data_IF_589232611933
#
_entry.id   IF_589232611933
#
_cell.length_a   1.000
_cell.length_b   1.000
_cell.length_c   1.000
_cell.angle_alpha   90.00
_cell.angle_beta   90.00
_cell.angle_gamma   90.00
#
_symmetry.space_group_name_H-M   'P 1'
#
loop_
_entity.id
_entity.type
_entity.pdbx_description
1 polymer ?
#
# COMPACT_ATOMS: atom_id res chain seq x y z
N UNK A 1 -21.49 -24.36 -1.51
CA UNK A 1 -21.60 -22.98 -1.14
C UNK A 1 -20.94 -22.18 -1.99
N UNK A 2 -21.83 -21.23 -1.95
CA UNK A 2 -22.39 -20.39 -3.06
C UNK A 2 -20.95 -19.40 -3.40
N UNK A 3 -20.26 -19.04 -4.38
CA UNK A 3 -18.67 -18.83 -4.59
C UNK A 3 -19.23 -16.76 -4.09
N UNK A 4 -18.08 -16.66 -4.26
CA UNK A 4 -18.10 -14.98 -3.70
C UNK A 4 -17.13 -14.69 -5.18
N UNK A 5 -18.34 -13.40 -5.68
CA UNK A 5 -18.51 -13.31 -6.74
C UNK A 5 -17.61 -11.48 -7.12
N UNK A 6 -16.46 -11.82 -7.51
CA UNK A 6 -15.41 -10.30 -7.58
C UNK A 6 -15.41 -9.63 -9.22
N UNK A 7 -15.45 -8.68 -8.59
CA UNK A 7 -15.10 -7.60 -10.31
C UNK A 7 -13.98 -7.00 -9.46
N UNK A 8 -13.05 -7.13 -10.90
CA UNK A 8 -11.57 -6.36 -10.80
C UNK A 8 -11.41 -4.53 -11.89
N UNK A 9 -11.39 -4.74 -11.12
CA UNK A 9 -11.17 -3.08 -11.57
C UNK A 9 -9.61 -2.25 -11.42
N UNK A 10 -9.16 -2.18 -12.55
CA UNK A 10 -7.72 -1.81 -13.29
C UNK A 10 -6.76 -3.54 -13.24
N UNK A 11 -6.58 -3.29 -14.60
CA UNK A 11 -5.96 -5.33 -14.72
C UNK A 11 -4.86 -4.97 -14.68
N UNK A 12 -4.00 -3.97 -14.85
CA UNK A 12 -2.36 -4.03 -14.47
C UNK A 12 -1.60 -4.69 -13.92
N UNK A 13 -0.31 -4.41 -13.97
CA UNK A 13 0.84 -5.05 -13.45
C UNK A 13 0.53 -5.41 -11.80
N UNK A 14 0.07 -4.39 -10.69
CA UNK A 14 0.08 -4.78 -9.90
C UNK A 14 -1.24 -6.17 -9.30
N UNK A 15 -2.74 -5.97 -10.09
CA UNK A 15 -3.49 -6.69 -10.33
C UNK A 15 -3.44 -8.11 -10.53
N UNK A 16 -2.18 -8.17 -11.35
CA UNK A 16 -1.19 -9.43 -11.49
C UNK A 16 -1.22 -10.32 -10.36
N UNK A 17 -0.76 -10.10 -9.10
CA UNK A 17 -0.61 -10.27 -7.94
C UNK A 17 -1.76 -10.91 -7.16
N UNK A 18 -2.96 -10.00 -7.34
CA UNK A 18 -4.41 -10.21 -6.41
C UNK A 18 -5.14 -11.66 -7.61
N UNK A 19 -4.91 -11.23 -8.57
CA UNK A 19 -5.46 -12.23 -9.89
C UNK A 19 -4.61 -13.91 -9.66
N UNK A 20 -3.82 -14.07 -9.48
CA UNK A 20 -2.70 -15.21 -9.25
C UNK A 20 -3.42 -15.73 -7.57
N UNK A 21 -3.50 -14.85 -6.93
CA UNK A 21 -3.98 -14.98 -5.50
C UNK A 21 -5.94 -15.94 -5.15
N UNK A 22 -6.64 -15.08 -6.11
CA UNK A 22 -7.85 -15.62 -6.45
C UNK A 22 -7.93 -16.78 -7.32
N UNK A 23 -7.09 -17.18 -8.17
CA UNK A 23 -7.35 -18.18 -8.70
C UNK A 23 -6.93 -19.50 -8.29
N UNK A 24 -6.49 -19.65 -6.82
CA UNK A 24 -5.96 -20.50 -6.03
C UNK A 24 -7.31 -20.61 -5.16
N UNK A 25 -8.13 -19.61 -4.99
CA UNK A 25 -9.31 -20.08 -3.94
C UNK A 25 -10.57 -20.69 -4.70
N UNK A 26 -10.66 -21.75 -3.92
CA UNK A 26 -11.76 -22.73 -5.16
C UNK A 26 -13.71 -22.17 -4.91
N UNK A 27 -13.41 -21.00 -3.50
CA UNK A 27 -14.75 -20.75 -3.08
C UNK A 27 -14.68 -18.94 -3.64
N UNK A 28 -13.83 -18.86 -4.65
CA UNK A 28 -14.45 -17.06 -5.41
C UNK A 28 -14.19 -17.99 -6.80
N UNK A 29 -15.02 -16.20 -7.31
CA UNK A 29 -15.30 -16.50 -8.68
C UNK A 29 -15.32 -15.13 -9.27
N UNK A 30 -14.73 -14.52 -10.13
CA UNK A 30 -13.96 -13.67 -10.64
C UNK A 30 -14.94 -13.43 -11.90
N UNK A 31 -15.88 -12.37 -11.56
CA UNK A 31 -17.56 -12.29 -12.57
C UNK A 31 -16.75 -11.17 -13.67
N UNK A 32 -16.72 -10.32 -13.36
CA UNK A 32 -16.32 -8.89 -14.12
C UNK A 32 -14.55 -8.44 -13.89
N UNK A 33 -14.68 -7.93 -15.14
CA UNK A 33 -13.07 -7.01 -15.18
C UNK A 33 -13.33 -5.67 -15.97
N UNK A 34 -12.61 -4.86 -14.99
CA UNK A 34 -12.70 -3.49 -15.86
C UNK A 34 -11.00 -2.91 -16.41
N UNK A 35 -11.19 -2.33 -17.68
CA UNK A 35 -9.72 -1.68 -18.00
C UNK A 35 -9.89 -0.81 -18.77
N UNK A 36 -9.19 0.55 -19.39
CA UNK A 36 -9.51 0.88 -20.68
C UNK A 36 -8.31 0.64 -21.28
N UNK A 37 -7.50 0.21 -21.10
CA UNK A 37 -6.89 -0.93 -22.12
C UNK A 37 -7.28 -2.14 -22.41
N UNK A 38 -8.06 -2.17 -23.66
CA UNK A 38 -8.51 -3.58 -24.26
C UNK A 38 -8.07 -5.06 -23.84
N UNK A 39 -6.89 -4.61 -24.21
CA UNK A 39 -5.50 -6.35 -23.98
C UNK A 39 -5.68 -6.48 -22.88
N UNK A 40 -5.60 -5.24 -21.37
CA UNK A 40 -5.25 -5.83 -20.46
C UNK A 40 -6.80 -6.36 -19.83
N UNK A 41 -7.60 -5.69 -20.20
CA UNK A 41 -8.58 -6.81 -19.75
C UNK A 41 -9.39 -7.99 -20.23
N UNK A 42 -9.09 -8.24 -21.34
CA UNK A 42 -8.47 -9.22 -22.54
C UNK A 42 -7.92 -10.43 -21.82
N UNK A 43 -6.34 -9.92 -21.79
CA UNK A 43 -5.30 -10.59 -20.38
C UNK A 43 -6.23 -11.57 -19.06
N UNK A 44 -6.96 -10.51 -18.87
CA UNK A 44 -7.28 -11.02 -17.51
C UNK A 44 -8.46 -11.59 -17.77
N UNK A 45 -9.31 -11.75 -18.22
CA UNK A 45 -10.55 -12.94 -19.07
C UNK A 45 -9.80 -14.27 -19.31
N UNK A 46 -8.86 -13.55 -19.94
CA UNK A 46 -8.70 -14.68 -20.76
C UNK A 46 -8.07 -15.99 -19.14
N UNK A 47 -6.80 -15.06 -18.00
CA UNK A 47 -6.64 -15.78 -16.84
C UNK A 47 -7.43 -16.33 -16.39
N UNK A 48 -8.74 -15.73 -16.68
CA UNK A 48 -10.05 -16.15 -15.68
C UNK A 48 -10.75 -17.37 -16.53
N UNK A 49 -10.30 -17.81 -17.38
CA UNK A 49 -11.07 -19.10 -17.74
C UNK A 49 -12.04 -18.71 -18.57
N UNK A 50 -12.27 -17.38 -19.26
CA UNK A 50 -13.02 -16.58 -20.11
C UNK A 50 -14.50 -16.66 -19.81
N UNK A 51 -14.94 -16.73 -18.64
CA UNK A 51 -15.98 -16.36 -17.98
C UNK A 51 -16.26 -15.07 -17.31
N UNK A 52 -15.70 -14.23 -16.75
CA UNK A 52 -15.48 -13.16 -16.72
C UNK A 52 -16.75 -11.82 -17.83
N UNK A 53 -17.28 -10.76 -17.69
CA UNK A 53 -17.95 -9.76 -18.40
C UNK A 53 -16.60 -9.33 -18.51
N UNK A 54 -16.41 -8.22 -19.37
CA UNK A 54 -15.10 -7.03 -19.82
C UNK A 54 -15.87 -5.93 -19.81
N UNK A 55 -15.67 -4.76 -19.21
CA UNK A 55 -15.98 -3.26 -19.15
C UNK A 55 -14.92 -2.89 -19.76
N UNK A 56 -15.16 -1.26 -20.51
CA UNK A 56 -13.92 -0.93 -20.44
C UNK A 56 -13.63 0.01 -19.51
N UNK A 57 -14.46 0.21 -18.60
CA UNK A 57 -14.35 1.22 -17.18
C UNK A 57 -15.13 0.92 -16.33
N UNK A 58 -14.98 1.39 -14.81
CA UNK A 58 -15.62 0.88 -14.03
C UNK A 58 -17.40 1.45 -13.94
N UNK A 59 -17.32 2.28 -14.68
CA UNK A 59 -18.61 3.16 -14.81
C UNK A 59 -19.93 2.19 -15.22
N UNK A 60 -19.30 1.65 -16.62
CA UNK A 60 -20.02 0.68 -17.53
C UNK A 60 -20.38 -0.71 -17.06
N UNK A 61 -19.45 -0.93 -15.86
CA UNK A 61 -19.05 -2.09 -14.68
C UNK A 61 -20.29 -1.74 -13.50
N UNK A 62 -20.17 -0.69 -12.90
CA UNK A 62 -21.53 -0.48 -11.84
C UNK A 62 -22.77 -0.15 -12.34
N UNK A 63 -22.66 0.18 -13.75
CA UNK A 63 -23.97 0.56 -14.13
C UNK A 63 -24.78 -0.91 -14.99
N UNK A 64 -23.82 -1.72 -15.29
CA UNK A 64 -24.56 -3.14 -15.68
C UNK A 64 -24.20 -4.12 -14.59
N UNK A 65 -23.64 -4.07 -13.38
CA UNK A 65 -23.33 -4.76 -12.18
C UNK A 65 -24.76 -4.20 -10.79
N UNK A 66 -25.10 -5.73 -9.95
CA UNK A 66 -25.78 -5.07 -8.33
C UNK A 66 -24.57 -6.00 -8.15
N UNK A 67 -25.78 -5.82 -6.50
CA UNK A 67 -25.21 -6.77 -5.20
C UNK A 67 -25.91 -7.56 -5.86
N UNK A 68 -26.32 -8.29 -6.74
CA UNK A 68 -26.99 -10.04 -6.74
C UNK A 68 -25.99 -10.49 -7.92
N UNK A 69 -25.04 -9.82 -8.50
CA UNK A 69 -23.80 -9.92 -9.48
C UNK A 69 -22.41 -10.09 -9.18
N UNK A 70 -22.45 -9.27 -7.96
CA UNK A 70 -20.99 -8.91 -7.24
C UNK A 70 -21.35 -8.63 -5.88
N UNK A 71 -20.28 -9.46 -5.46
CA UNK A 71 -20.23 -9.47 -3.75
C UNK A 71 -19.09 -8.26 -3.21
N UNK A 72 -17.67 -8.11 -4.13
CA UNK A 72 -16.72 -7.38 -3.72
C UNK A 72 -15.78 -7.18 -5.23
N UNK A 73 -15.29 -5.71 -4.81
CA UNK A 73 -14.53 -5.67 -6.11
C UNK A 73 -13.17 -5.39 -5.56
N UNK A 74 -12.31 -5.68 -6.64
CA UNK A 74 -10.89 -5.13 -6.31
C UNK A 74 -10.62 -3.73 -7.24
N UNK A 75 -10.00 -2.64 -6.51
CA UNK A 75 -9.56 -1.79 -6.77
C UNK A 75 -7.89 -1.36 -7.12
N UNK A 76 -7.27 -1.55 -8.74
CA UNK A 76 -6.21 -1.63 -8.72
C UNK A 76 -5.46 -0.79 -10.03
N UNK A 77 -6.32 0.00 -9.96
CA UNK A 77 -5.72 1.72 -10.72
C UNK A 77 -4.75 2.37 -10.23
N UNK A 78 -4.21 3.66 -11.51
CA UNK A 78 -3.38 4.68 -10.90
C UNK A 78 -3.80 5.51 -9.86
N UNK A 79 -3.00 6.10 -9.07
CA UNK A 79 -3.39 7.45 -8.14
C UNK A 79 -4.29 8.14 -9.24
N UNK A 80 -4.23 8.13 -10.09
CA UNK A 80 -5.11 9.80 -10.58
C UNK A 80 -6.17 9.09 -11.33
N UNK A 81 -6.82 7.75 -11.50
CA UNK A 81 -7.60 7.37 -12.02
C UNK A 81 -8.49 6.71 -10.67
N UNK A 82 -8.55 7.06 -9.52
CA UNK A 82 -9.51 6.77 -8.14
C UNK A 82 -10.56 7.82 -8.60
N UNK A 83 -11.37 7.81 -9.74
CA UNK A 83 -12.28 9.31 -9.76
C UNK A 83 -13.40 9.03 -8.88
N UNK A 84 -14.19 8.14 -8.91
CA UNK A 84 -15.53 8.24 -8.07
C UNK A 84 -15.83 7.22 -7.82
N UNK A 85 -14.66 5.62 -8.17
CA UNK A 85 -14.96 4.06 -8.32
C UNK A 85 -15.65 3.51 -6.98
N UNK A 86 -14.66 4.54 -5.53
CA UNK A 86 -14.91 4.25 -4.51
C UNK A 86 -16.09 4.59 -3.81
N UNK A 87 -16.80 5.93 -4.19
CA UNK A 87 -17.89 6.32 -3.80
C UNK A 87 -19.25 5.21 -4.40
N UNK A 88 -18.87 4.86 -5.72
CA UNK A 88 -19.86 4.04 -5.91
C UNK A 88 -20.36 2.58 -5.51
N UNK A 89 -18.93 2.25 -5.30
CA UNK A 89 -19.04 1.08 -4.77
C UNK A 89 -19.89 1.13 -3.25
N UNK A 90 -19.47 2.32 -2.58
CA UNK A 90 -20.19 2.67 -1.24
C UNK A 90 -21.18 2.82 -1.36
N UNK A 91 -21.63 3.58 -2.33
CA UNK A 91 -23.23 3.86 -2.97
C UNK A 91 -24.10 2.42 -3.32
N UNK A 92 -23.64 1.18 -3.63
CA UNK A 92 -23.85 0.38 -3.67
C UNK A 92 -23.64 -0.85 -2.61
N UNK A 93 -23.38 -0.66 -1.67
CA UNK A 93 -22.75 -1.45 -0.36
C UNK A 93 -21.94 -2.20 -0.89
N UNK A 94 -20.94 -2.34 -1.95
CA UNK A 94 -20.27 -3.05 -2.77
C UNK A 94 -18.77 -3.10 -1.25
N UNK A 95 -18.06 -4.09 -1.01
CA UNK A 95 -17.45 -4.53 -0.46
C UNK A 95 -16.02 -4.27 -1.54
N UNK A 96 -15.08 -3.67 -0.61
CA UNK A 96 -13.69 -3.19 -2.00
C UNK A 96 -12.30 -3.77 -1.07
N UNK A 97 -11.10 -4.16 -1.79
CA UNK A 97 -9.79 -4.00 -1.60
C UNK A 97 -9.48 -2.90 -2.61
N UNK A 98 -8.74 -1.37 -1.96
CA UNK A 98 -8.33 -0.65 -3.12
C UNK A 98 -6.82 -0.92 -2.87
N UNK A 99 -5.60 -0.60 -3.82
CA UNK A 99 -4.51 -0.45 -3.76
C UNK A 99 -3.93 0.85 -3.78
N UNK A 100 -3.00 0.59 -2.56
CA UNK A 100 -2.09 1.96 -2.17
C UNK A 100 -1.21 2.32 -3.40
N UNK A 101 -1.09 3.86 -3.09
CA UNK A 101 -1.66 5.21 -2.36
C UNK A 101 -3.32 4.80 -2.69
N UNK A 102 -4.43 4.89 -1.97
CA UNK A 102 -5.92 4.97 -1.92
C UNK A 102 -6.13 5.86 -2.77
N UNK A 103 -5.28 6.96 -2.91
CA UNK A 103 -5.70 8.28 -3.31
C UNK A 103 -4.58 9.25 -3.20
N UNK A 104 -4.40 10.43 -4.20
CA UNK A 104 -3.20 11.86 -3.74
C UNK A 104 -4.35 12.71 -3.37
N UNK A 105 -5.08 12.48 -3.44
CA UNK A 105 -6.41 13.76 -2.44
C UNK A 105 -6.44 13.48 -1.48
N UNK A 106 -5.96 13.87 -0.60
CA UNK A 106 -6.12 13.52 1.35
C UNK A 106 -7.64 13.99 1.46
N UNK A 107 -8.45 15.23 0.95
CA UNK A 107 -9.65 15.67 1.65
C UNK A 107 -10.87 14.59 0.96
N UNK A 108 -10.65 13.89 -0.40
CA UNK A 108 -10.88 12.93 -0.94
C UNK A 108 -11.25 11.54 0.03
N UNK A 109 -9.89 11.42 0.08
CA UNK A 109 -9.97 10.21 1.25
C UNK A 109 -10.86 10.15 2.24
N UNK A 110 -10.70 11.29 3.13
CA UNK A 110 -11.55 11.98 3.80
C UNK A 110 -12.92 11.37 3.93
N UNK A 111 -13.30 12.03 3.04
CA UNK A 111 -14.71 11.81 2.86
C UNK A 111 -15.16 10.30 2.44
N UNK A 112 -14.04 9.84 2.04
CA UNK A 112 -14.46 8.14 1.45
C UNK A 112 -14.24 7.59 2.55
N UNK A 113 -13.78 7.85 3.51
CA UNK A 113 -13.27 7.11 4.90
C UNK A 113 -14.65 7.36 5.59
N UNK A 114 -15.73 8.61 5.57
CA UNK A 114 -16.70 8.83 6.32
C UNK A 114 -17.74 7.72 5.76
N UNK A 115 -17.99 8.10 4.68
CA UNK A 115 -18.66 7.53 3.58
C UNK A 115 -19.09 5.89 4.25
N UNK A 116 -17.76 5.13 4.13
CA UNK A 116 -17.72 3.78 4.78
C UNK A 116 -18.00 3.31 5.97
N UNK A 117 -17.94 4.31 6.84
CA UNK A 117 -18.36 4.45 8.12
C UNK A 117 -20.13 4.28 8.40
N UNK A 118 -20.35 5.47 7.49
CA UNK A 118 -21.81 5.56 7.39
C UNK A 118 -22.45 4.24 7.17
N UNK A 119 -21.59 3.70 6.45
CA UNK A 119 -22.44 2.20 5.73
C UNK A 119 -21.89 1.02 6.38
N UNK A 120 -21.05 0.92 7.23
CA UNK A 120 -20.09 -0.04 7.94
C UNK A 120 -19.77 -0.65 6.48
N UNK A 121 -19.56 -0.51 5.78
CA UNK A 121 -18.61 -0.95 4.77
C UNK A 121 -17.43 -2.07 4.63
N UNK A 122 -17.47 -3.00 4.65
CA UNK A 122 -16.07 -4.33 4.92
C UNK A 122 -15.09 -3.25 3.52
N UNK A 123 -14.01 -2.88 3.84
CA UNK A 123 -12.97 -3.34 3.09
C UNK A 123 -11.51 -3.12 3.42
N UNK A 124 -10.55 -3.07 2.70
CA UNK A 124 -9.01 -3.21 2.82
C UNK A 124 -8.20 -2.51 1.83
N UNK A 125 -7.09 -2.07 2.46
CA UNK A 125 -6.12 -1.65 1.62
C UNK A 125 -4.93 -2.64 1.21
N UNK A 126 -4.22 -2.04 0.48
CA UNK A 126 -3.01 -2.98 0.32
C UNK A 126 -1.93 -2.72 0.89
N UNK A 127 -1.73 -2.23 1.81
CA UNK A 127 -0.99 -2.88 2.74
C UNK A 127 -0.31 -4.13 3.19
N UNK A 128 -0.05 -4.53 1.77
CA UNK A 128 0.16 -6.33 2.17
C UNK A 128 1.57 -6.29 3.32
N UNK A 129 2.33 -5.73 3.61
CA UNK A 129 3.68 -6.12 4.18
C UNK A 129 3.24 -6.60 5.95
N UNK A 130 2.22 -5.95 6.49
CA UNK A 130 1.10 -6.61 7.71
C UNK A 130 1.02 -7.63 7.75
N UNK A 131 0.54 -8.41 6.03
CA UNK A 131 0.19 -9.99 6.23
C UNK A 131 2.15 -10.46 6.09
N UNK A 132 3.02 -10.32 6.25
CA UNK A 132 4.35 -10.75 6.32
C UNK A 132 4.78 -11.45 7.43
N UNK A 133 5.04 -13.13 7.21
CA UNK A 133 5.73 -13.54 8.23
C UNK A 133 7.01 -12.81 9.02
N UNK A 134 7.17 -12.01 8.07
CA UNK A 134 8.87 -11.00 8.32
C UNK A 134 7.93 -10.26 9.44
N UNK A 135 7.38 -9.66 9.25
CA UNK A 135 6.86 -8.32 9.55
C UNK A 135 5.97 -8.64 11.01
N UNK A 136 5.41 -9.82 11.38
CA UNK A 136 4.97 -10.41 12.24
C UNK A 136 5.54 -10.85 13.02
N UNK A 137 6.89 -11.52 12.75
CA UNK A 137 7.75 -11.75 13.70
C UNK A 137 8.68 -10.44 14.18
N UNK A 138 8.78 -9.45 13.31
CA UNK A 138 9.56 -8.07 13.81
C UNK A 138 8.34 -7.21 14.76
N UNK A 139 6.72 -7.46 14.77
CA UNK A 139 6.20 -6.95 15.60
C UNK A 139 6.39 -7.78 16.95
N UNK A 140 6.30 -9.12 17.03
CA UNK A 140 6.38 -9.93 17.98
C UNK A 140 7.79 -9.30 19.28
N UNK A 141 8.91 -8.97 18.24
CA UNK A 141 9.92 -8.54 19.13
C UNK A 141 10.37 -7.20 19.42
N UNK A 142 9.25 -6.54 18.73
CA UNK A 142 9.27 -5.07 19.39
C UNK A 142 7.96 -5.32 20.16
N UNK A 143 7.16 -5.97 19.97
CA UNK A 143 6.01 -6.02 21.40
C UNK A 143 6.58 -6.35 22.36
N UNK A 144 7.60 -7.42 22.62
CA UNK A 144 8.22 -8.10 23.54
C UNK A 144 9.08 -7.29 24.27
N UNK A 145 10.25 -6.04 23.76
CA UNK A 145 10.63 -5.38 24.46
C UNK A 145 10.27 -4.48 25.45
N UNK A 146 8.76 -3.44 24.63
CA UNK A 146 8.11 -2.78 25.79
C UNK A 146 8.89 -1.70 25.60
N UNK A 147 10.06 -0.80 25.12
CA UNK A 147 11.05 0.10 25.18
C UNK A 147 11.68 0.27 23.79
N UNK A 148 11.49 1.99 23.51
CA UNK A 148 11.59 2.88 22.45
C UNK A 148 12.77 2.20 21.91
N UNK A 149 13.11 2.08 20.61
CA UNK A 149 13.88 1.88 19.57
C UNK A 149 14.35 3.00 18.52
N UNK A 150 15.62 2.86 18.03
CA UNK A 150 16.09 3.69 17.39
C UNK A 150 15.88 2.92 15.54
N UNK A 151 15.04 3.71 14.94
CA UNK A 151 14.91 2.91 13.57
C UNK A 151 15.85 3.94 12.28
N UNK A 152 16.35 2.91 11.59
CA UNK A 152 16.33 3.36 10.30
C UNK A 152 15.86 2.74 9.05
N UNK A 153 14.88 3.55 8.64
CA UNK A 153 14.06 2.63 7.27
C UNK A 153 15.16 3.44 6.14
N UNK A 154 14.93 2.55 5.11
CA UNK A 154 15.19 3.20 3.40
C UNK A 154 14.74 2.71 2.71
N UNK A 155 14.42 3.36 1.32
CA UNK A 155 13.92 2.52 -0.06
C UNK A 155 14.65 3.66 -1.05
N UNK A 156 15.27 2.96 -1.83
CA UNK A 156 16.35 3.01 -2.38
C UNK A 156 17.23 2.60 -3.90
N UNK A 157 16.21 3.18 -4.40
CA UNK A 157 16.53 2.74 -6.39
C UNK A 157 16.31 3.33 -7.59
N UNK A 158 15.70 2.62 -7.90
CA UNK A 158 15.48 3.47 -9.73
C UNK A 158 14.19 4.16 -9.34
N UNK A 159 14.24 4.91 -10.73
CA UNK A 159 12.87 5.39 -11.05
C UNK A 159 11.78 4.26 -11.72
N UNK A 160 10.75 4.07 -10.57
CA UNK A 160 10.18 3.09 -11.62
C UNK A 160 9.15 3.55 -12.74
N UNK A 161 9.69 2.14 -13.70
CA UNK A 161 9.10 2.55 -15.22
C UNK A 161 7.79 2.54 -15.58
N UNK A 162 6.97 3.28 -14.70
CA UNK A 162 5.80 3.74 -14.58
C UNK A 162 5.39 5.06 -15.10
N UNK A 163 4.79 5.69 -15.93
CA UNK A 163 4.84 6.98 -16.54
C UNK A 163 4.40 8.27 -15.34
N UNK A 164 3.12 7.73 -14.59
CA UNK A 164 2.50 8.43 -13.80
C UNK A 164 3.50 8.95 -12.03
N UNK A 165 4.55 8.00 -12.19
CA UNK A 165 5.04 7.99 -10.76
C UNK A 165 5.95 9.23 -11.07
N UNK A 166 6.51 9.73 -12.48
CA UNK A 166 7.44 10.92 -12.92
C UNK A 166 6.91 12.17 -12.09
N UNK A 167 5.58 12.33 -11.81
CA UNK A 167 5.18 13.25 -11.61
C UNK A 167 4.60 13.59 -10.11
N UNK A 168 4.59 14.49 -9.51
CA UNK A 168 3.77 14.54 -8.04
C UNK A 168 2.65 14.81 -7.87
N UNK A 169 1.88 15.44 -9.13
CA UNK A 169 0.74 15.51 -9.48
C UNK A 169 -0.01 14.34 -9.65
N UNK A 170 0.81 13.05 -9.89
CA UNK A 170 0.21 11.91 -10.28
C UNK A 170 0.41 11.13 -9.48
N UNK A 171 1.74 10.93 -8.69
CA UNK A 171 2.37 9.74 -7.46
C UNK A 171 1.74 10.66 -6.02
N UNK A 172 2.34 12.04 -5.96
CA UNK A 172 1.81 12.25 -4.84
C UNK A 172 3.32 12.21 -4.40
N UNK A 173 4.52 11.80 -4.70
CA UNK A 173 5.58 12.07 -4.49
C UNK A 173 6.28 10.66 -4.00
N UNK A 174 7.36 10.58 -3.95
CA UNK A 174 7.94 8.78 -3.01
C UNK A 174 7.48 8.13 -2.17
N UNK A 175 7.39 9.25 -1.07
CA UNK A 175 6.77 9.04 0.37
C UNK A 175 5.54 8.24 0.14
N UNK A 176 4.46 8.96 -0.53
CA UNK A 176 3.18 8.69 -0.90
C UNK A 176 3.07 7.53 -1.65
N UNK A 177 3.96 7.25 -3.00
CA UNK A 177 4.03 6.11 -3.83
C UNK A 177 4.23 5.16 -3.26
N UNK A 178 5.76 5.16 -2.75
CA UNK A 178 6.89 3.43 -2.33
C UNK A 178 7.15 3.79 -1.26
N UNK A 179 7.22 4.47 -0.45
CA UNK A 179 7.79 4.87 1.24
C UNK A 179 6.01 4.61 1.87
N UNK A 180 5.69 4.70 1.27
CA UNK A 180 4.18 4.87 1.96
C UNK A 180 3.72 3.11 2.75
N UNK A 181 4.48 1.97 2.59
CA UNK A 181 4.78 0.78 2.57
C UNK A 181 5.65 0.52 4.15
N UNK A 182 6.59 1.45 3.92
CA UNK A 182 7.67 1.54 5.08
C UNK A 182 6.63 2.71 6.66
N UNK A 183 6.36 3.54 6.24
CA UNK A 183 5.41 4.58 6.62
C UNK A 183 4.92 3.48 7.26
N UNK A 184 3.73 2.99 7.00
CA UNK A 184 2.61 1.58 7.43
C UNK A 184 3.01 0.69 8.14
N UNK A 185 4.05 0.17 7.82
CA UNK A 185 4.99 -1.08 8.50
C UNK A 185 5.41 0.19 10.01
N UNK A 186 5.96 1.26 9.73
CA UNK A 186 6.16 1.55 11.78
C UNK A 186 4.90 2.20 12.37
N UNK A 187 4.19 2.56 11.47
CA UNK A 187 2.79 2.99 11.99
C UNK A 187 1.99 1.31 13.10
N UNK A 188 2.32 0.11 12.23
CA UNK A 188 1.79 -1.08 12.62
C UNK A 188 2.39 -1.37 13.60
N UNK A 189 4.30 -1.07 13.78
CA UNK A 189 4.99 -1.02 14.53
C UNK A 189 4.52 -0.56 15.95
N UNK A 190 4.51 0.49 15.96
CA UNK A 190 4.71 1.53 17.25
C UNK A 190 3.63 2.69 17.47
N UNK A 191 2.38 2.28 16.94
CA UNK A 191 1.05 3.03 17.03
C UNK A 191 1.66 4.76 16.06
N UNK A 192 0.61 5.45 16.42
CA UNK A 192 0.51 6.44 15.99
C UNK A 192 1.55 7.72 15.86
N UNK A 193 2.22 8.28 14.41
CA UNK A 193 3.03 9.84 15.19
C UNK A 193 2.78 10.93 15.64
N UNK A 194 3.50 11.17 16.37
CA UNK A 194 3.51 12.28 16.85
C UNK A 194 3.96 13.54 16.28
N UNK A 195 4.78 13.64 15.40
CA UNK A 195 5.61 14.08 14.56
C UNK A 195 6.16 13.81 13.33
N UNK A 196 6.10 14.62 12.18
CA UNK A 196 7.40 14.30 11.53
C UNK A 196 7.91 15.75 10.73
N UNK A 197 9.13 15.85 10.79
CA UNK A 197 10.25 16.63 10.11
C UNK A 197 10.75 16.26 8.78
N UNK A 198 10.46 16.30 7.85
CA UNK A 198 11.13 15.77 6.15
C UNK A 198 11.77 17.34 5.73
N UNK A 199 12.75 16.95 4.63
CA UNK A 199 13.37 17.28 3.56
C UNK A 199 14.15 16.83 2.71
N UNK A 200 13.78 17.29 1.60
CA UNK A 200 14.35 16.41 -0.09
C UNK A 200 14.79 17.47 -1.08
N UNK A 201 15.27 17.07 -1.77
CA UNK A 201 16.61 17.29 -2.94
C UNK A 201 15.73 16.68 -4.12
N UNK A 202 16.23 17.68 -5.25
CA UNK A 202 16.17 17.85 -6.45
C UNK A 202 17.80 17.84 -7.32
N UNK A 203 17.60 17.17 -8.89
CA UNK A 203 18.55 17.92 -9.63
C UNK A 203 20.18 16.56 -9.95
N UNK A 204 20.05 15.58 -9.18
CA UNK A 204 20.93 14.68 -9.48
C UNK A 204 19.97 13.58 -10.60
N UNK A 205 18.61 13.65 -10.81
CA UNK A 205 17.53 13.19 -11.63
C UNK A 205 17.97 14.39 -12.95
N UNK A 206 18.05 14.08 -14.10
CA UNK A 206 18.14 15.44 -15.72
C UNK A 206 16.01 14.85 -16.01
N UNK A 207 15.73 15.49 -16.06
CA UNK A 207 14.26 15.51 -17.04
C UNK A 207 14.67 15.49 -18.43
N UNK A 208 14.27 14.26 -19.57
CA UNK A 208 13.90 15.00 -21.12
C UNK A 208 15.63 13.46 -20.91
N UNK A 209 16.28 13.51 -19.93
CA UNK A 209 17.50 12.43 -20.02
C UNK A 209 17.61 11.20 -19.71
N UNK A 210 17.80 10.49 -20.61
CA UNK A 210 17.81 8.74 -20.23
C UNK A 210 16.68 7.89 -19.38
N UNK A 211 15.56 8.07 -20.80
CA UNK A 211 14.28 7.92 -20.88
C UNK A 211 13.34 8.41 -18.88
N UNK A 212 13.81 9.45 -18.79
CA UNK A 212 12.98 10.43 -18.04
C UNK A 212 12.41 11.19 -18.41
N UNK A 213 11.21 11.41 -18.18
CA UNK A 213 10.03 12.28 -18.17
C UNK A 213 10.61 13.84 -18.77
N UNK A 214 10.35 14.45 -19.63
CA UNK A 214 10.35 16.25 -19.46
C UNK A 214 9.70 17.03 -18.19
N UNK A 215 8.88 16.73 -18.37
CA UNK A 215 8.24 16.72 -17.20
C UNK A 215 8.41 16.10 -15.51
N UNK A 216 9.32 15.90 -15.65
CA UNK A 216 10.16 15.42 -14.09
C UNK A 216 10.22 16.26 -12.96
N UNK A 217 9.26 16.03 -11.91
CA UNK A 217 9.20 16.87 -10.54
C UNK A 217 8.97 16.10 -9.05
N UNK A 218 9.25 15.18 -9.44
CA UNK A 218 9.44 14.07 -7.92
C UNK A 218 10.88 14.42 -7.02
N UNK A 219 11.04 14.15 -6.31
CA UNK A 219 11.97 14.52 -5.44
C UNK A 219 13.22 13.11 -5.86
N UNK A 220 14.57 13.36 -5.97
CA UNK A 220 15.29 12.60 -6.15
C UNK A 220 15.36 11.63 -5.47
N UNK A 221 15.65 12.40 -4.04
CA UNK A 221 15.86 11.82 -2.52
C UNK A 221 15.21 12.68 -1.34
N UNK A 222 14.50 12.18 -0.53
CA UNK A 222 14.21 13.03 0.57
C UNK A 222 14.95 11.92 1.89
N UNK A 223 14.61 12.68 3.26
CA UNK A 223 14.62 12.08 4.55
C UNK A 223 13.70 12.91 5.70
N UNK A 224 12.91 11.78 6.10
CA UNK A 224 12.25 11.88 6.95
C UNK A 224 12.67 11.48 8.22
N UNK A 225 12.59 12.31 9.14
CA UNK A 225 12.41 11.66 11.23
C UNK A 225 11.07 11.72 11.33
N UNK A 226 10.46 10.57 12.35
CA UNK A 226 9.21 10.93 12.59
C UNK A 226 9.47 10.12 14.26
N UNK A 227 8.78 10.84 15.03
CA UNK A 227 8.48 10.68 16.47
C UNK A 227 7.23 9.79 16.75
N UNK A 228 7.71 9.40 17.33
CA UNK A 228 5.93 7.79 17.81
C UNK A 228 5.82 8.00 19.31
N UNK A 229 4.65 7.34 20.02
CA UNK A 229 4.48 7.65 21.43
C UNK A 229 6.15 6.40 22.06
N UNK A 230 6.07 6.49 22.76
CA UNK A 230 7.02 5.49 23.86
C UNK A 230 8.72 5.56 23.11
N UNK A 231 8.66 6.61 23.12
CA UNK A 231 10.10 7.25 22.61
C UNK A 231 10.65 6.81 21.17
N UNK A 232 10.23 6.59 20.52
CA UNK A 232 10.80 6.00 19.41
C UNK A 232 11.06 7.00 18.16
N UNK A 233 11.82 7.18 18.00
CA UNK A 233 12.61 7.52 16.91
C UNK A 233 12.87 6.69 15.53
N UNK A 234 12.24 7.25 14.44
CA UNK A 234 12.26 6.58 13.39
C UNK A 234 12.59 7.59 11.80
N UNK A 235 13.93 7.14 11.63
CA UNK A 235 14.70 8.13 10.28
C UNK A 235 14.25 7.13 8.92
N UNK A 236 13.42 7.72 8.04
CA UNK A 236 13.12 7.08 6.92
C UNK A 236 14.07 8.01 5.65
N UNK A 237 15.11 7.35 4.74
CA UNK A 237 15.44 7.64 3.54
C UNK A 237 14.80 7.36 2.76
N UNK A 238 14.64 8.17 1.38
CA UNK A 238 14.23 7.41 -0.10
C UNK A 238 15.34 8.05 -0.77
N UNK A 239 15.14 7.55 -1.88
CA UNK A 239 16.06 7.65 -3.19
C UNK A 239 15.63 7.24 -4.52
N UNK A 240 15.86 8.01 -5.14
CA UNK A 240 15.00 6.53 -6.49
C UNK A 240 16.49 7.02 -8.04
N UNK A 241 17.58 7.51 -7.80
CA UNK A 241 18.46 7.95 -8.76
C UNK A 241 19.41 6.60 -8.93
N UNK A 242 19.44 5.81 -8.00
CA UNK A 242 20.63 4.42 -7.89
C UNK A 242 20.33 3.58 -9.18
N UNK A 243 19.38 3.77 -9.70
CA UNK A 243 19.42 3.13 -11.07
C UNK A 243 19.18 1.77 -10.58
N UNK A 244 20.01 0.61 -10.97
CA UNK A 244 19.73 -1.00 -10.74
C UNK A 244 20.04 -1.15 -9.36
N UNK A 245 21.06 -0.29 -8.67
CA UNK A 245 21.99 -0.11 -7.33
C UNK A 245 20.62 -0.34 -6.17
N UNK A 246 20.74 -1.16 -5.35
CA UNK A 246 19.97 -1.14 -4.32
C UNK A 246 20.73 -1.62 -3.08
N UNK A 247 21.08 -0.54 -2.56
CA UNK A 247 21.88 -0.33 -1.82
C UNK A 247 20.93 -1.01 -0.21
N UNK A 248 20.01 -0.34 -0.05
CA UNK A 248 19.07 -1.02 1.40
C UNK A 248 17.59 -0.49 0.89
N UNK A 249 16.59 -1.64 1.40
CA UNK A 249 14.94 -1.20 1.12
C UNK A 249 15.21 -2.07 2.29
N UNK A 250 14.22 -1.01 3.09
CA UNK A 250 13.31 -1.74 4.31
C UNK A 250 13.72 -1.18 5.81
N UNK A 251 13.71 -2.08 6.92
CA UNK A 251 13.88 -1.20 8.48
C UNK A 251 15.26 -2.24 9.22
N UNK A 252 15.66 -1.40 9.81
CA UNK A 252 16.76 -1.44 10.73
C UNK A 252 16.46 -1.08 12.32
N UNK A 253 16.35 -1.90 13.03
CA UNK A 253 15.65 -1.94 14.21
C UNK A 253 16.58 -2.06 15.39
N UNK A 254 17.09 -0.72 16.07
CA UNK A 254 18.33 -1.17 17.06
C UNK A 254 16.90 -1.37 18.41
N UNK A 255 16.66 -2.38 19.09
CA UNK A 255 16.08 -2.74 20.54
C UNK A 255 17.46 -2.76 21.74
N UNK A 256 16.81 -2.92 22.75
CA UNK A 256 17.77 -2.69 24.00
C UNK A 256 19.30 -3.76 23.65
N UNK A 257 18.95 -5.12 23.52
CA UNK A 257 19.93 -6.18 22.98
C UNK A 257 19.54 -7.02 22.21
N UNK A 258 19.03 -6.48 20.94
CA UNK A 258 18.67 -6.86 19.55
C UNK A 258 18.99 -5.98 18.85
N UNK A 259 19.30 -6.15 17.42
CA UNK A 259 19.09 -5.68 15.93
C UNK A 259 18.00 -6.81 15.43
N UNK A 260 17.09 -5.94 14.40
CA UNK A 260 15.88 -6.41 13.52
C UNK A 260 17.00 -5.65 12.31
N UNK A 261 17.30 -6.36 11.34
CA UNK A 261 17.63 -6.18 10.27
C UNK A 261 16.02 -6.83 9.25
N UNK A 262 15.61 -6.01 9.04
CA UNK A 262 14.37 -6.23 8.03
C UNK A 262 14.23 -5.92 6.48
N UNK A 263 14.91 -6.70 5.57
CA UNK A 263 15.05 -6.51 4.12
C UNK A 263 13.77 -6.69 3.26
N UNK A 264 13.14 -5.64 2.95
CA UNK A 264 11.81 -5.43 2.22
C UNK A 264 11.73 -6.64 1.66
N UNK A 265 10.58 -7.25 1.95
CA UNK A 265 9.77 -8.63 1.39
C UNK A 265 10.96 -9.91 0.78
N UNK A 266 12.33 -10.26 1.71
CA UNK A 266 13.48 -11.06 1.35
C UNK A 266 13.30 -12.10 2.38
N UNK A 267 14.28 -11.26 3.43
CA UNK A 267 14.43 -11.52 4.84
C UNK A 267 14.65 -10.99 5.67
N UNK A 268 14.77 -11.30 7.28
CA UNK A 268 14.94 -11.16 8.54
C UNK A 268 16.51 -11.19 9.39
N UNK A 269 17.52 -10.77 9.67
CA UNK A 269 17.91 -10.78 9.69
C UNK A 269 17.90 -10.20 11.49
N UNK A 270 18.36 -11.07 12.37
CA UNK A 270 18.07 -11.22 14.02
C UNK A 270 19.55 -10.79 14.23
N UNK A 271 19.80 -10.22 15.35
CA UNK A 271 21.29 -10.28 15.53
C UNK A 271 20.63 -10.08 17.36
N UNK A 272 21.49 -10.74 18.08
CA UNK A 272 21.49 -10.61 20.00
C UNK A 272 23.64 -11.14 19.49
N UNK A 273 23.69 -10.97 21.36
CA UNK A 273 25.23 -10.84 21.49
C UNK A 273 25.61 -12.18 21.48
N UNK A 274 25.21 -13.19 21.49
CA UNK A 274 24.65 -14.88 21.59
C UNK A 274 24.83 -15.50 19.86
N UNK A 275 23.72 -14.98 19.42
CA UNK A 275 23.65 -15.19 18.00
C UNK A 275 23.41 -14.57 17.16
N UNK A 276 23.25 -14.66 15.51
CA UNK A 276 22.42 -14.43 14.61
C UNK A 276 21.24 -15.20 13.37
N UNK A 277 20.72 -15.04 13.31
CA UNK A 277 19.44 -15.83 12.56
C UNK A 277 19.23 -14.80 10.83
N UNK A 278 19.04 -15.95 9.94
CA UNK A 278 18.71 -14.95 8.63
C UNK A 278 17.23 -16.12 8.22
N UNK A 279 16.19 -15.10 8.78
CA UNK A 279 15.10 -15.74 8.12
C UNK A 279 14.26 -15.45 7.03
N UNK A 280 14.94 -15.96 5.92
CA UNK A 280 13.59 -15.66 4.91
C UNK A 280 12.40 -15.80 4.66
N UNK A 281 11.64 -15.08 4.00
CA UNK A 281 10.28 -14.60 3.81
C UNK A 281 10.02 -16.11 3.52
N UNK A 282 8.92 -16.83 3.75
CA UNK A 282 7.91 -17.63 3.45
C UNK A 282 6.49 -17.92 3.21
N UNK A 283 5.80 -16.58 3.20
CA UNK A 283 4.10 -16.57 2.72
C UNK A 283 4.17 -15.50 1.61
N UNK A 284 2.98 -16.09 1.17
CA UNK A 284 2.91 -14.90 -0.32
C UNK A 284 2.09 -13.70 0.93
N UNK A 285 2.25 -12.61 0.90
CA UNK A 285 1.30 -11.59 2.43
C UNK A 285 0.19 -11.20 1.15
N UNK A 286 0.45 -10.98 -0.47
CA UNK A 286 -0.65 -10.94 -1.05
C UNK A 286 -2.48 -11.76 -0.91
N UNK A 287 -1.75 -13.20 -0.93
CA UNK A 287 -2.63 -14.31 -0.86
C UNK A 287 -3.26 -13.86 0.44
N UNK A 288 -2.79 -13.49 1.67
CA UNK A 288 -2.66 -13.93 2.79
C UNK A 288 -4.16 -12.54 3.23
N UNK A 289 -3.37 -11.44 2.18
CA UNK A 289 -4.55 -10.10 2.80
C UNK A 289 -5.78 -10.43 2.23
N UNK A 290 -5.60 -10.69 0.83
CA UNK A 290 -7.10 -11.44 -0.01
C UNK A 290 -7.56 -12.19 0.21
N UNK A 291 -7.50 -13.04 1.17
CA UNK A 291 -8.00 -14.16 1.95
C UNK A 291 -8.92 -13.93 3.27
N UNK A 292 -7.86 -12.66 3.67
CA UNK A 292 -9.14 -12.15 5.17
C UNK A 292 -9.69 -11.17 4.63
N UNK A 293 -9.55 -10.37 3.32
CA UNK A 293 -10.80 -9.61 2.86
C UNK A 293 -12.13 -10.73 2.67
N UNK A 294 -11.58 -11.74 2.11
CA UNK A 294 -12.88 -12.64 1.17
C UNK A 294 -13.23 -13.23 2.40
N UNK A 295 -13.11 -13.63 3.37
CA UNK A 295 -13.27 -13.97 4.46
C UNK A 295 -13.97 -13.02 5.69
N UNK A 296 -14.05 -11.92 5.63
CA UNK A 296 -14.45 -10.95 5.80
C UNK A 296 -16.05 -11.02 5.13
N UNK A 297 -15.88 -10.90 3.78
CA UNK A 297 -16.99 -10.63 3.14
C UNK A 297 -17.87 -11.77 3.45
N UNK A 298 -17.40 -13.23 3.52
CA UNK A 298 -18.28 -14.34 3.64
C UNK A 298 -19.51 -14.37 5.23
N UNK A 299 -18.32 -13.78 6.29
CA UNK A 299 -18.41 -13.99 7.17
C UNK A 299 -19.01 -12.58 8.21
N UNK A 300 -18.97 -11.50 7.70
CA UNK A 300 -18.66 -10.38 8.26
C UNK A 300 -17.68 -10.29 9.49
N UNK A 301 -17.01 -11.02 9.53
CA UNK A 301 -16.20 -10.82 11.10
C UNK A 301 -14.27 -9.82 10.14
N UNK A 302 -14.41 -8.98 10.42
CA UNK A 302 -13.49 -7.95 10.10
C UNK A 302 -11.93 -8.07 10.91
N UNK A 303 -11.81 -9.38 11.56
CA UNK A 303 -10.69 -9.45 12.59
C UNK A 303 -9.40 -9.80 11.99
N UNK A 304 -9.56 -10.85 11.09
CA UNK A 304 -8.23 -10.78 9.93
C UNK A 304 -7.73 -9.50 9.29
N UNK A 305 -9.17 -8.64 8.80
CA UNK A 305 -7.98 -7.28 8.48
C UNK A 305 -7.59 -6.09 8.85
N UNK A 306 -6.33 -6.47 8.83
CA UNK A 306 -5.34 -5.48 9.14
C UNK A 306 -4.99 -4.05 8.36
N UNK A 307 -5.56 -3.92 7.77
CA UNK A 307 -5.67 -2.53 7.19
C UNK A 307 -6.96 -1.52 6.37
N UNK A 308 -7.57 -1.38 7.29
CA UNK A 308 -9.22 -1.19 6.86
C UNK A 308 -8.99 0.34 6.33
N UNK A 309 -10.16 0.46 5.54
CA UNK A 309 -9.40 2.41 4.48
C UNK A 309 -9.36 3.26 5.93
N UNK A 310 -9.94 3.11 7.18
CA UNK A 310 -10.08 3.89 8.25
C UNK A 310 -8.20 4.17 8.63
N UNK A 311 -7.61 2.92 8.98
CA UNK A 311 -6.62 2.77 9.69
C UNK A 311 -5.60 3.19 8.49
N UNK A 312 -5.45 3.00 7.13
CA UNK A 312 -4.69 2.85 6.30
C UNK A 312 -4.77 4.52 5.82
N UNK A 313 -5.89 5.49 5.96
CA UNK A 313 -5.92 6.77 5.66
C UNK A 313 -4.66 7.37 6.96
N UNK A 314 -4.48 6.90 7.78
CA UNK A 314 -3.88 7.62 8.94
C UNK A 314 -2.47 7.16 8.24
N UNK A 315 -1.63 6.26 7.72
CA UNK A 315 -0.64 6.25 6.77
C UNK A 315 -0.57 7.51 5.65
N UNK A 316 -1.96 7.50 4.97
CA UNK A 316 -1.66 8.90 3.91
C UNK A 316 -1.24 10.27 4.40
N UNK A 317 -2.09 10.39 5.65
CA UNK A 317 -1.80 11.45 6.22
C UNK A 317 -0.69 11.89 6.83
N UNK A 318 0.25 10.91 7.44
CA UNK A 318 1.67 10.91 7.47
C UNK A 318 2.41 10.93 6.42
N UNK A 319 2.34 10.46 5.45
CA UNK A 319 2.91 10.84 3.54
C UNK A 319 2.73 12.15 3.46
N UNK A 320 1.25 12.37 3.53
CA UNK A 320 1.38 13.86 3.08
C UNK A 320 1.87 15.02 4.42
N UNK A 321 1.55 14.87 5.41
CA UNK A 321 2.12 15.34 6.63
C UNK A 321 3.88 15.62 6.09
N UNK A 322 4.18 14.51 5.57
CA UNK A 322 6.00 14.36 5.45
C UNK A 322 6.24 15.69 3.78
N UNK A 323 5.34 15.15 3.56
CA UNK A 323 5.46 16.37 2.15
C UNK A 323 5.59 17.81 2.37
N UNK A 324 4.48 17.89 3.71
CA UNK A 324 4.02 19.19 3.61
C UNK A 324 5.58 19.92 4.16
N UNK A 325 6.02 18.86 5.45
CA UNK A 325 7.00 19.83 6.01
C UNK A 325 8.42 19.66 5.13
N UNK A 326 8.32 19.05 4.12
CA UNK A 326 9.37 19.36 3.08
C UNK A 326 9.19 20.46 2.24
N UNK A 327 8.08 20.81 2.22
CA UNK A 327 7.12 22.30 1.43
C UNK A 327 7.97 23.68 2.43
N UNK A 328 7.57 23.13 3.09
CA UNK A 328 7.21 24.02 4.57
C UNK A 328 8.66 24.58 5.32
N UNK A 329 9.32 23.39 5.22
CA UNK A 329 10.27 23.44 6.30
C UNK A 329 10.00 23.15 7.70
N UNK A 330 8.94 22.99 7.99
CA UNK A 330 8.32 22.94 9.74
C UNK A 330 7.88 21.75 9.71
N UNK A 331 7.98 21.15 11.08
CA UNK A 331 7.62 20.12 12.10
C UNK A 331 5.91 20.33 11.61
N UNK A 332 5.54 18.89 11.43
CA UNK A 332 4.36 18.63 11.70
C UNK A 332 3.85 18.12 12.68
N UNK A 333 2.86 18.22 13.47
CA UNK A 333 2.50 17.68 14.53
C UNK A 333 1.18 17.03 14.79
N UNK A 334 1.13 15.85 14.73
CA UNK A 334 -0.34 15.33 14.68
C UNK A 334 -0.97 15.43 16.35
N UNK A 335 -2.66 16.06 16.16
CA UNK A 335 -3.51 15.83 17.12
C UNK A 335 -3.51 14.62 17.88
N UNK A 336 -4.18 14.27 19.14
CA UNK A 336 -3.82 13.42 20.10
C UNK A 336 -5.63 13.25 20.16
#
# INVERSE_FOLDING_TARGET
MDKIKLGLIGCGGRAGGHMNSFLKMEDVEVVAVADPIEARAKAAFEKFGCRARIYKNHSELFDSESRDTLDAVIICVEPTAHTDIEERAIEMNIPFIVEKPMTIDLEKAEKISEMIKEKDLITSVGFQDRYLDLMERVKAEVDSHKTGGLVYGAWIGGIPGVWWWQKKSTCGGQLVEQNIHLLDGLRWLYGEALSVYATSSTGMIKAGENGVSEEYDTDDHSTAVIRFENNVTATLVSGCYSGNIRPRCGLYITLHDMILDYRLRNNLIISTNDYTLDIPRKVDQTAILDRAFIDAVKTGDRSLIRSSYEDALKSLRLAFAANRSMETGEVIYFDR
#
